data_IF_518211712478
#
_entry.id   IF_518211712478
#
_cell.length_a   1.000
_cell.length_b   1.000
_cell.length_c   1.000
_cell.angle_alpha   90.00
_cell.angle_beta   90.00
_cell.angle_gamma   90.00
#
_symmetry.space_group_name_H-M   'P 1'
#
loop_
_entity.id
_entity.type
_entity.pdbx_description
1 polymer ?
#
# COMPACT_ATOMS: atom_id res chain seq x y z
N UNK A 1 -26.16 30.80 -50.75
CA UNK A 1 -24.99 29.94 -50.76
C UNK A 1 -24.66 29.72 -49.51
N UNK A 2 -24.91 28.64 -48.97
CA UNK A 2 -24.89 28.23 -47.51
C UNK A 2 -23.56 27.67 -47.20
N UNK A 3 -22.87 28.23 -46.15
CA UNK A 3 -21.62 27.27 -45.62
C UNK A 3 -22.01 26.45 -44.63
N UNK A 4 -21.92 25.32 -44.86
CA UNK A 4 -21.45 24.41 -43.50
C UNK A 4 -20.20 24.43 -42.81
N UNK A 5 -20.44 24.52 -41.85
CA UNK A 5 -19.44 24.93 -40.71
C UNK A 5 -19.06 23.45 -40.35
N UNK A 6 -17.62 22.55 -40.45
CA UNK A 6 -17.75 21.60 -40.27
C UNK A 6 -17.08 21.46 -38.81
N UNK A 7 -17.54 20.75 -38.25
CA UNK A 7 -17.47 19.88 -36.48
C UNK A 7 -16.28 19.27 -36.65
N UNK A 8 -15.34 19.42 -36.20
CA UNK A 8 -13.78 18.68 -35.92
C UNK A 8 -13.79 18.37 -34.64
N UNK A 9 -14.41 17.31 -34.51
CA UNK A 9 -14.36 15.97 -33.57
C UNK A 9 -12.74 15.47 -33.12
N UNK A 10 -12.99 16.58 -31.78
CA UNK A 10 -11.21 16.08 -31.48
C UNK A 10 -11.03 14.91 -30.64
N UNK A 11 -11.08 13.22 -31.04
CA UNK A 11 -11.37 12.48 -30.23
C UNK A 11 -9.44 12.24 -29.67
N UNK A 12 -9.73 12.45 -28.50
CA UNK A 12 -8.97 12.22 -27.57
C UNK A 12 -8.74 10.55 -27.56
N UNK A 13 -7.34 10.50 -28.12
CA UNK A 13 -6.87 8.89 -27.92
C UNK A 13 -6.69 9.11 -26.54
N UNK A 14 -7.26 8.42 -25.38
CA UNK A 14 -6.55 8.01 -24.12
C UNK A 14 -5.39 6.59 -24.68
N UNK A 15 -4.32 6.73 -24.26
CA UNK A 15 -3.78 5.95 -24.53
C UNK A 15 -4.23 5.25 -23.22
N UNK A 16 -3.32 3.72 -22.90
CA UNK A 16 -3.49 3.10 -22.29
C UNK A 16 -2.52 3.37 -20.76
N UNK A 17 -2.94 4.14 -19.80
CA UNK A 17 -2.09 4.52 -19.16
C UNK A 17 -0.67 3.22 -18.36
N UNK A 18 0.26 3.33 -18.36
CA UNK A 18 1.14 2.70 -18.09
C UNK A 18 0.77 1.95 -16.47
N UNK A 19 1.37 1.00 -15.84
CA UNK A 19 1.17 0.54 -14.93
C UNK A 19 1.35 1.50 -13.60
N UNK A 20 2.63 2.06 -13.72
CA UNK A 20 2.66 3.33 -12.92
C UNK A 20 1.82 4.33 -12.77
N UNK A 21 0.77 4.44 -13.56
CA UNK A 21 -0.09 5.40 -13.28
C UNK A 21 -1.75 5.11 -12.20
N UNK A 22 -1.07 4.08 -11.62
CA UNK A 22 -2.06 3.84 -10.09
C UNK A 22 -1.23 3.51 -8.74
N UNK A 23 -0.47 4.53 -9.09
CA UNK A 23 0.47 4.84 -7.66
C UNK A 23 0.18 5.55 -6.92
N UNK A 24 -0.48 5.61 -5.53
CA UNK A 24 -1.18 6.98 -5.12
C UNK A 24 -0.64 6.86 -3.45
N UNK A 25 -0.51 7.25 -2.40
CA UNK A 25 -0.65 7.41 -1.08
C UNK A 25 -1.41 8.26 -0.26
N UNK A 26 -1.84 7.27 0.80
CA UNK A 26 -2.67 8.04 1.40
C UNK A 26 -2.24 7.88 3.16
N UNK A 27 -2.91 9.34 3.71
CA UNK A 27 -2.63 8.99 5.20
C UNK A 27 -4.57 9.71 5.52
N UNK A 28 -4.67 8.84 6.95
CA UNK A 28 -6.14 9.01 7.58
C UNK A 28 -5.63 9.83 8.73
N UNK A 29 -6.06 11.00 9.01
CA UNK A 29 -5.59 11.92 10.04
C UNK A 29 -6.68 13.13 10.12
N UNK A 30 -6.32 13.99 11.29
CA UNK A 30 -6.86 15.49 11.30
C UNK A 30 -6.41 16.23 10.28
N UNK A 31 -7.50 17.42 9.78
CA UNK A 31 -6.85 17.93 8.44
C UNK A 31 -5.54 19.03 8.44
N UNK A 32 -4.36 18.62 7.48
CA UNK A 32 -3.01 19.02 7.51
C UNK A 32 -1.67 17.79 8.11
N UNK A 33 -2.92 16.91 8.56
CA UNK A 33 -1.40 15.97 8.89
C UNK A 33 -1.04 14.93 7.58
N UNK A 34 -0.77 15.54 6.82
CA UNK A 34 0.17 14.25 6.12
C UNK A 34 1.91 14.54 5.85
N UNK A 35 2.29 13.19 5.54
CA UNK A 35 3.96 13.55 4.95
C UNK A 35 4.07 14.63 3.78
N UNK A 36 5.51 14.82 3.66
CA UNK A 36 5.96 15.52 2.63
C UNK A 36 5.67 14.47 1.47
N UNK A 37 5.73 15.43 0.01
CA UNK A 37 6.05 14.38 -1.17
C UNK A 37 7.36 13.89 -1.46
N UNK A 38 8.53 13.77 -0.46
CA UNK A 38 9.69 13.21 -0.70
C UNK A 38 9.78 12.01 0.21
N UNK A 39 8.46 11.96 1.63
CA UNK A 39 8.54 10.80 2.29
C UNK A 39 8.04 9.22 1.49
N UNK A 40 8.58 8.73 1.71
CA UNK A 40 8.66 7.17 0.57
C UNK A 40 7.66 6.41 1.70
N UNK A 41 7.84 6.36 2.90
CA UNK A 41 7.38 5.43 3.54
C UNK A 41 7.93 3.87 3.28
N UNK A 42 7.47 2.99 3.07
CA UNK A 42 8.40 1.77 2.51
C UNK A 42 7.60 1.46 0.98
N UNK A 43 6.73 2.48 0.20
CA UNK A 43 6.64 2.18 -0.77
C UNK A 43 7.29 3.53 -1.86
N UNK A 44 6.57 4.26 -2.52
CA UNK A 44 7.16 5.12 -3.81
C UNK A 44 7.32 6.48 -3.15
N UNK A 45 8.08 7.17 -2.91
CA UNK A 45 7.72 8.33 -2.31
C UNK A 45 6.85 9.64 -3.50
N UNK A 46 6.41 10.50 -2.82
CA UNK A 46 5.09 11.17 -3.81
C UNK A 46 4.11 11.86 -2.81
N UNK A 47 2.66 12.49 -3.62
CA UNK A 47 1.76 12.97 -2.76
C UNK A 47 1.28 12.21 -1.69
N UNK A 48 1.24 12.46 -0.52
CA UNK A 48 0.17 11.94 0.15
C UNK A 48 -1.43 12.48 -0.16
N UNK A 49 -1.97 11.72 0.11
CA UNK A 49 -3.83 12.19 -0.52
C UNK A 49 -3.92 12.09 1.15
N UNK A 50 -4.32 13.19 2.05
CA UNK A 50 -5.14 13.27 2.74
C UNK A 50 -6.87 12.69 2.46
N UNK A 51 -7.24 11.75 3.26
CA UNK A 51 -8.63 11.54 3.48
C UNK A 51 -8.67 11.08 4.70
N UNK A 52 -10.05 12.33 5.11
CA UNK A 52 -10.75 12.70 6.43
C UNK A 52 -11.49 11.68 6.89
N UNK A 53 -11.94 11.67 8.10
CA UNK A 53 -13.12 10.88 8.38
C UNK A 53 -14.02 11.57 7.86
N UNK A 54 -14.78 10.83 6.90
CA UNK A 54 -15.83 11.09 6.21
C UNK A 54 -16.65 9.65 5.66
N UNK A 55 -17.43 8.70 6.41
CA UNK A 55 -17.72 7.30 6.32
C UNK A 55 -18.60 7.61 5.59
N UNK A 56 -18.47 6.87 4.27
CA UNK A 56 -19.51 6.74 3.04
C UNK A 56 -19.30 7.50 2.01
N UNK A 57 -18.96 8.55 2.26
CA UNK A 57 -18.40 9.41 1.00
C UNK A 57 -17.35 9.09 0.06
N UNK A 58 -17.35 9.18 -0.99
CA UNK A 58 -16.27 8.81 -2.07
C UNK A 58 -15.10 10.06 -2.40
N UNK A 59 -14.06 10.00 -1.73
CA UNK A 59 -12.94 10.84 -1.75
C UNK A 59 -11.99 10.51 -3.28
N UNK A 60 -12.26 11.59 -4.25
CA UNK A 60 -10.74 11.31 -5.28
C UNK A 60 -9.35 11.66 -4.58
N UNK A 61 -8.67 10.76 -5.42
CA UNK A 61 -7.23 10.73 -5.15
C UNK A 61 -6.52 11.10 -6.34
N UNK A 62 -5.07 11.89 -5.95
CA UNK A 62 -4.36 12.46 -6.97
C UNK A 62 -3.11 11.07 -7.11
N UNK A 63 -2.44 11.01 -8.16
CA UNK A 63 -1.46 10.30 -8.34
C UNK A 63 0.02 10.56 -7.65
N UNK A 64 0.78 9.54 -7.33
CA UNK A 64 2.30 10.11 -6.69
C UNK A 64 2.69 11.48 -7.27
N UNK A 65 2.87 12.09 -8.48
CA UNK A 65 3.04 13.11 -8.96
C UNK A 65 2.23 14.35 -8.91
N UNK A 66 0.94 14.28 -8.27
CA UNK A 66 0.06 14.99 -8.02
C UNK A 66 -1.10 15.00 -9.01
N UNK A 67 -1.22 14.35 -10.04
CA UNK A 67 -2.54 14.40 -11.24
C UNK A 67 -3.21 14.07 -11.09
N UNK A 68 -4.33 14.69 -11.47
CA UNK A 68 -6.03 13.73 -11.23
C UNK A 68 -6.13 12.25 -11.97
N UNK A 69 -7.01 11.51 -10.82
CA UNK A 69 -7.14 10.25 -11.31
C UNK A 69 -8.26 9.68 -11.37
N UNK A 70 -8.73 8.72 -12.23
CA UNK A 70 -10.23 8.55 -11.68
C UNK A 70 -10.45 7.04 -9.98
N UNK A 71 -9.11 7.24 -9.66
CA UNK A 71 -9.47 6.32 -8.48
C UNK A 71 -10.17 7.71 -7.35
N UNK A 72 -10.69 6.26 -6.41
CA UNK A 72 -11.62 7.22 -5.42
C UNK A 72 -11.79 6.15 -4.40
N UNK A 73 -11.61 6.42 -3.21
CA UNK A 73 -11.70 5.90 -1.72
C UNK A 73 -12.81 6.07 -1.06
N UNK A 74 -13.29 4.70 -0.50
CA UNK A 74 -14.77 5.02 0.11
C UNK A 74 -14.13 4.75 1.32
N UNK A 75 -14.49 5.18 2.83
CA UNK A 75 -14.24 4.42 4.26
C UNK A 75 -15.56 4.20 4.36
N UNK A 76 -15.21 2.92 5.09
CA UNK A 76 -17.15 2.21 5.84
C UNK A 76 -16.17 1.76 7.59
N UNK A 77 -16.86 1.89 8.23
CA UNK A 77 -16.05 2.14 9.45
C UNK A 77 -14.58 2.51 10.21
N UNK A 78 -14.08 2.68 11.39
CA UNK A 78 -13.24 3.53 11.45
C UNK A 78 -13.65 4.78 12.03
N UNK A 79 -14.65 5.25 12.75
CA UNK A 79 -15.29 6.56 12.55
C UNK A 79 -15.12 7.26 14.12
N UNK A 80 -13.44 6.78 14.36
CA UNK A 80 -12.76 7.98 14.89
C UNK A 80 -11.38 8.13 14.96
N UNK A 81 -10.70 9.71 14.41
CA UNK A 81 -10.10 10.06 14.48
C UNK A 81 -8.65 10.31 15.72
N UNK A 82 -8.15 9.07 15.95
CA UNK A 82 -6.83 9.39 17.19
C UNK A 82 -5.80 10.18 16.37
N UNK A 83 -5.29 10.76 17.05
CA UNK A 83 -4.48 12.09 17.22
C UNK A 83 -3.59 11.88 18.37
N UNK A 84 -3.03 10.99 19.24
CA UNK A 84 -2.17 10.93 19.86
C UNK A 84 -0.98 10.66 19.35
N UNK A 85 -0.07 11.82 19.58
CA UNK A 85 1.52 11.87 19.37
C UNK A 85 2.20 10.63 19.97
N UNK A 86 3.10 10.12 19.50
CA UNK A 86 4.03 9.33 19.75
C UNK A 86 5.19 9.46 20.49
N UNK A 87 5.80 9.90 21.21
CA UNK A 87 7.01 10.77 21.63
C UNK A 87 8.36 9.64 20.99
N UNK A 88 8.04 8.53 20.42
CA UNK A 88 9.32 7.87 19.59
C UNK A 88 9.14 8.05 18.44
N UNK A 89 8.05 8.54 17.69
CA UNK A 89 8.06 9.19 16.11
C UNK A 89 8.41 10.76 15.89
N UNK A 90 8.78 11.43 14.78
CA UNK A 90 9.21 12.52 14.57
C UNK A 90 9.49 12.89 12.97
N UNK A 91 8.67 14.28 12.46
CA UNK A 91 9.14 14.94 11.09
C UNK A 91 7.58 13.94 10.69
N UNK A 92 8.02 12.88 9.04
CA UNK A 92 7.24 12.57 8.35
C UNK A 92 6.36 10.59 8.63
N UNK A 93 8.14 10.72 9.93
CA UNK A 93 6.98 9.19 10.39
C UNK A 93 6.08 9.75 11.51
N UNK A 94 6.02 11.07 12.15
CA UNK A 94 5.28 11.31 13.60
C UNK A 94 3.58 11.76 12.18
N UNK A 95 3.76 12.60 11.18
CA UNK A 95 2.83 12.58 10.42
C UNK A 95 1.57 11.49 9.68
N UNK A 96 2.36 10.35 9.45
CA UNK A 96 1.90 9.17 9.10
C UNK A 96 1.31 8.25 10.38
N UNK A 97 2.07 8.04 11.21
CA UNK A 97 2.33 6.94 12.17
C UNK A 97 1.24 7.18 13.72
N UNK A 98 1.45 8.68 13.79
CA UNK A 98 0.77 9.45 15.00
C UNK A 98 -1.13 9.73 15.06
N UNK A 99 -1.14 9.63 13.72
CA UNK A 99 -2.74 9.45 12.99
C UNK A 99 -3.56 8.08 12.97
N UNK A 100 -4.57 7.95 12.97
CA UNK A 100 -5.21 6.61 12.77
C UNK A 100 -6.73 6.86 12.62
N UNK A 101 -7.51 6.46 11.63
CA UNK A 101 -9.06 5.57 11.99
C UNK A 101 -8.69 4.19 12.64
N UNK A 102 -9.95 4.34 14.11
CA UNK A 102 -10.18 3.33 15.16
C UNK A 102 -11.21 3.02 15.00
N UNK A 103 -11.40 1.65 14.81
CA UNK A 103 -12.68 1.24 15.27
C UNK A 103 -12.67 0.35 16.44
N UNK A 104 -13.42 0.45 17.26
CA UNK A 104 -14.13 -0.11 18.42
C UNK A 104 -15.03 -1.48 18.33
N UNK A 105 -15.02 -1.72 17.37
CA UNK A 105 -16.65 -2.60 16.83
C UNK A 105 -15.98 -4.04 15.95
N UNK A 106 -15.70 -4.87 16.85
CA UNK A 106 -15.05 -6.32 16.12
C UNK A 106 -15.95 -6.76 15.02
N UNK A 107 -17.08 -6.11 14.82
CA UNK A 107 -18.18 -6.72 13.39
C UNK A 107 -17.91 -5.86 12.13
N UNK A 108 -17.11 -4.42 12.52
CA UNK A 108 -17.02 -3.38 11.30
C UNK A 108 -15.34 -2.70 11.69
N UNK A 109 -15.04 -3.11 10.41
CA UNK A 109 -13.69 -3.05 10.36
C UNK A 109 -13.26 -1.54 9.71
N UNK A 110 -12.23 -0.68 9.79
CA UNK A 110 -12.11 0.21 8.98
C UNK A 110 -11.62 -0.22 7.91
N UNK A 111 -12.56 -0.38 7.14
CA UNK A 111 -12.79 -0.85 5.69
C UNK A 111 -12.60 -0.17 4.43
N UNK A 112 -11.79 -0.01 3.60
CA UNK A 112 -11.57 0.62 2.45
C UNK A 112 -11.89 0.59 0.70
N UNK A 113 -12.98 1.09 0.22
CA UNK A 113 -13.60 0.67 -1.21
C UNK A 113 -12.63 1.73 -2.21
N UNK A 114 -11.51 1.04 -2.46
CA UNK A 114 -10.63 1.58 -3.58
C UNK A 114 -11.69 1.82 -5.32
N UNK A 115 -11.94 2.01 -5.59
CA UNK A 115 -12.65 1.90 -7.42
C UNK A 115 -11.87 2.98 -8.21
N UNK A 116 -12.30 2.13 -9.35
CA UNK A 116 -11.45 3.26 -10.55
C UNK A 116 -10.05 2.46 -10.75
N UNK A 117 -10.14 1.11 -10.21
CA UNK A 117 -9.11 0.76 -10.64
C UNK A 117 -8.75 0.37 -12.30
N UNK A 118 -7.88 -0.08 -13.06
CA UNK A 118 -7.01 -0.60 -13.89
C UNK A 118 -7.33 -2.34 -13.37
N UNK A 119 -7.98 -4.05 -14.09
CA UNK A 119 -7.53 -4.96 -14.08
C UNK A 119 -6.15 -4.75 -13.83
N UNK A 120 -5.52 -5.82 -13.43
CA UNK A 120 -4.19 -6.29 -12.97
C UNK A 120 -3.68 -6.20 -11.30
N UNK A 121 -2.20 -6.45 -11.35
CA UNK A 121 -1.70 -6.89 -9.89
C UNK A 121 -1.42 -5.95 -9.44
N UNK A 122 -1.54 -5.67 -7.78
CA UNK A 122 -1.46 -4.13 -6.99
C UNK A 122 -0.18 -4.88 -6.03
N UNK A 123 0.74 -3.84 -5.81
CA UNK A 123 0.97 -3.92 -4.28
C UNK A 123 0.15 -3.19 -2.96
N UNK A 124 -0.43 -3.16 -2.48
CA UNK A 124 -1.11 -2.30 -1.18
C UNK A 124 -0.08 -2.47 0.14
N UNK A 125 0.48 -1.46 0.54
CA UNK A 125 1.24 -1.45 1.99
C UNK A 125 -0.06 -0.74 2.49
N UNK A 126 -0.26 -1.44 3.90
CA UNK A 126 -1.10 -0.96 5.09
C UNK A 126 -0.28 -0.65 6.05
N UNK A 127 -0.73 0.67 6.84
CA UNK A 127 0.02 1.08 7.99
C UNK A 127 -0.83 1.43 9.21
N UNK A 128 -0.81 0.27 9.82
CA UNK A 128 -2.26 -0.21 10.79
C UNK A 128 -1.24 -0.76 12.54
N UNK A 129 -0.87 0.52 12.95
CA UNK A 129 0.18 0.71 14.21
C UNK A 129 -0.68 1.71 15.25
N UNK A 130 -0.72 1.30 16.11
CA UNK A 130 -1.55 1.85 17.59
C UNK A 130 -0.71 2.83 18.03
N UNK A 131 -0.52 4.43 17.76
CA UNK A 131 0.71 4.98 18.60
C UNK A 131 -0.06 5.29 20.41
N UNK A 132 1.90 5.00 21.12
CA UNK A 132 1.99 4.79 22.08
C UNK A 132 1.09 4.01 22.70
N UNK A 133 0.31 2.61 21.87
CA UNK A 133 -0.23 1.65 22.62
C UNK A 133 0.86 0.52 21.93
N UNK A 134 1.54 0.08 22.40
CA UNK A 134 2.63 -0.96 21.85
C UNK A 134 2.00 -2.81 22.11
N UNK A 135 0.75 -2.64 22.52
CA UNK A 135 0.28 -3.93 23.36
C UNK A 135 -0.84 -4.42 22.57
N UNK A 136 -0.93 -3.32 21.53
CA UNK A 136 -2.92 -3.17 20.86
C UNK A 136 -2.09 -3.16 18.86
N UNK A 137 -2.87 -4.51 18.61
CA UNK A 137 -2.77 -5.19 16.98
C UNK A 137 -3.46 -4.99 16.21
N UNK A 138 -3.75 -4.38 14.77
CA UNK A 138 -4.33 -4.19 14.10
C UNK A 138 -4.62 -5.85 13.45
N UNK A 139 -5.76 -6.10 12.64
CA UNK A 139 -5.47 -7.14 11.54
C UNK A 139 -6.16 -6.37 10.19
N UNK A 140 -5.00 -6.54 9.54
CA UNK A 140 -4.89 -6.47 8.07
C UNK A 140 -5.28 -7.26 7.09
N UNK A 141 -6.23 -7.18 6.08
CA UNK A 141 -6.42 -8.11 4.93
C UNK A 141 -6.96 -7.46 3.60
N UNK A 142 -6.76 -7.82 1.88
CA UNK A 142 -7.35 -7.82 1.42
C UNK A 142 -8.20 -8.51 0.68
N UNK A 143 -9.39 -8.17 0.28
CA UNK A 143 -10.66 -9.27 -0.55
C UNK A 143 -10.03 -9.86 -1.83
N UNK A 144 -9.41 -8.79 -2.77
CA UNK A 144 -8.66 -9.14 -3.59
C UNK A 144 -6.86 -10.11 -3.41
N UNK A 145 -6.71 -10.12 -2.27
CA UNK A 145 -5.45 -10.86 -2.19
C UNK A 145 -6.06 -12.30 -2.20
N UNK A 146 -4.83 -13.27 -3.20
CA UNK A 146 -4.88 -14.43 -3.49
C UNK A 146 -5.25 -15.40 -2.27
N UNK A 147 -5.87 -16.20 -1.55
CA UNK A 147 -5.90 -17.07 -0.38
C UNK A 147 -6.60 -15.92 1.05
N UNK A 148 -6.99 -15.06 0.67
CA UNK A 148 -7.08 -13.84 1.82
C UNK A 148 -6.40 -14.01 3.09
N UNK A 149 -4.85 -14.21 2.85
CA UNK A 149 -4.18 -14.07 3.91
C UNK A 149 -4.75 -12.67 5.11
N UNK A 150 -4.88 -13.05 6.71
CA UNK A 150 -4.93 -11.59 6.83
C UNK A 150 -3.49 -11.48 8.03
N UNK A 151 -3.09 -10.65 8.32
CA UNK A 151 -1.70 -9.87 8.86
C UNK A 151 -1.86 -9.24 10.09
N UNK A 152 -1.24 -9.51 10.98
CA UNK A 152 -1.25 -8.74 12.35
C UNK A 152 -0.44 -8.00 12.39
N UNK A 153 -0.83 -6.73 13.03
CA UNK A 153 0.29 -5.26 12.49
C UNK A 153 0.14 -4.92 14.38
N UNK A 154 1.29 -4.76 14.91
CA UNK A 154 1.62 -3.84 16.35
C UNK A 154 2.80 -4.03 16.75
N UNK A 155 2.91 -3.69 17.83
CA UNK A 155 4.15 -3.54 18.82
C UNK A 155 4.66 -2.24 19.35
N UNK A 156 6.20 -2.00 20.39
CA UNK A 156 6.41 -0.93 20.14
C UNK A 156 7.13 -0.08 18.92
N UNK A 157 7.08 0.98 18.70
CA UNK A 157 7.73 1.77 17.58
C UNK A 157 9.37 0.90 17.68
N UNK A 158 9.96 0.97 16.22
CA UNK A 158 10.95 0.25 16.43
C UNK A 158 12.18 0.96 15.77
N UNK A 159 11.59 2.63 16.02
CA UNK A 159 12.71 3.27 15.29
C UNK A 159 12.38 3.55 13.72
N UNK A 160 11.62 3.18 13.32
CA UNK A 160 11.13 3.79 11.62
C UNK A 160 10.30 2.12 11.21
N UNK A 161 9.86 2.15 9.99
CA UNK A 161 9.10 0.95 9.69
C UNK A 161 9.49 0.04 9.70
N UNK A 162 9.02 -1.04 9.99
CA UNK A 162 9.06 -2.95 9.81
C UNK A 162 7.97 -2.97 9.99
N UNK A 163 7.57 -4.25 8.53
CA UNK A 163 7.06 -5.40 8.73
C UNK A 163 6.41 -5.80 9.78
N UNK A 164 5.14 -5.68 9.83
CA UNK A 164 4.31 -6.42 11.13
C UNK A 164 4.49 -5.89 12.25
N UNK A 165 5.44 -5.14 12.42
CA UNK A 165 5.05 -3.75 13.77
C UNK A 165 4.36 -2.62 13.05
N UNK A 166 4.56 -1.98 11.89
CA UNK A 166 4.00 -0.94 11.69
C UNK A 166 3.17 -0.74 10.79
N UNK A 167 3.39 -1.96 9.45
CA UNK A 167 2.63 -2.20 8.36
C UNK A 167 2.34 -3.49 7.91
N UNK A 168 1.72 -3.64 6.97
CA UNK A 168 1.76 -4.93 6.10
C UNK A 168 1.94 -5.10 4.89
N UNK A 169 1.70 -5.78 4.14
CA UNK A 169 2.16 -6.10 2.55
C UNK A 169 1.11 -6.67 2.13
N UNK A 170 0.06 -6.47 1.03
CA UNK A 170 -0.75 -7.19 0.40
C UNK A 170 -0.23 -7.51 -1.11
N UNK A 171 -0.59 -8.53 -1.96
CA UNK A 171 -0.65 -8.60 -3.44
C UNK A 171 -1.84 -9.22 -3.81
N UNK A 172 -2.39 -7.74 -4.43
CA UNK A 172 -3.73 -8.10 -4.39
C UNK A 172 -3.99 -8.48 -6.16
N UNK A 173 -5.03 -8.66 -7.05
CA UNK A 173 -5.54 -9.08 -8.62
C UNK A 173 -6.95 -8.70 -8.55
N UNK A 174 -6.52 -7.17 -8.70
CA UNK A 174 -7.91 -6.61 -9.53
C UNK A 174 -8.51 -6.86 -10.67
N UNK A 175 -9.67 -7.77 -10.55
CA UNK A 175 -10.69 -7.90 -12.02
C UNK A 175 -11.79 -7.16 -12.14
N UNK A 176 -12.14 -6.22 -10.96
CA UNK A 176 -13.87 -5.61 -11.30
C UNK A 176 -13.25 -4.34 -11.25
N UNK A 177 -12.01 -3.68 -11.46
CA UNK A 177 -12.10 -2.47 -11.13
C UNK A 177 -12.08 -1.75 -9.54
N UNK A 178 -11.90 -2.77 -8.61
CA UNK A 178 -12.37 -2.17 -7.29
C UNK A 178 -11.12 -2.85 -6.42
N UNK A 179 -10.59 -2.63 -5.30
CA UNK A 179 -10.01 -3.44 -4.25
C UNK A 179 -10.74 -2.57 -3.34
N UNK A 180 -10.91 -3.57 -2.07
CA UNK A 180 -11.27 -3.55 -1.14
C UNK A 180 -10.13 -4.12 0.28
N UNK A 181 -9.89 -3.48 1.45
CA UNK A 181 -8.87 -3.03 2.59
C UNK A 181 -9.80 -3.10 3.73
N UNK A 182 -9.43 -4.10 4.62
CA UNK A 182 -9.66 -3.70 5.87
C UNK A 182 -8.68 -3.77 7.17
N UNK A 183 -9.21 -3.08 8.28
CA UNK A 183 -8.26 -3.29 9.34
C UNK A 183 -9.17 -3.39 10.50
N UNK A 184 -8.87 -4.32 11.23
CA UNK A 184 -9.97 -4.84 11.81
C UNK A 184 -9.19 -5.16 13.31
N UNK A 185 -10.24 -5.16 14.39
CA UNK A 185 -9.85 -5.51 15.74
C UNK A 185 -9.51 -7.32 15.65
N UNK A 186 -8.06 -7.39 16.24
CA UNK A 186 -7.37 -9.19 16.39
C UNK A 186 -8.69 -10.21 17.05
N UNK A 187 -8.97 -10.98 16.38
CA UNK A 187 -9.98 -11.85 16.79
C UNK A 187 -9.64 -11.97 18.51
N UNK A 188 -10.52 -11.93 19.37
CA UNK A 188 -10.50 -12.32 20.74
C UNK A 188 -9.17 -11.15 21.52
N UNK A 189 -9.59 -10.01 20.83
CA UNK A 189 -8.79 -9.05 21.41
C UNK A 189 -9.83 -7.88 22.02
N UNK A 190 -9.25 -7.20 22.70
CA UNK A 190 -10.26 -6.48 23.70
C UNK A 190 -10.66 -5.35 22.97
N UNK A 191 -12.41 -5.01 22.52
CA UNK A 191 -12.51 -4.35 21.77
C UNK A 191 -12.62 -2.86 22.19
N UNK A 192 -12.34 -2.61 23.67
CA UNK A 192 -12.21 -1.03 24.49
C UNK A 192 -11.08 -0.51 23.79
N UNK A 193 -9.63 -1.32 23.13
CA UNK A 193 -8.56 -1.01 22.84
C UNK A 193 -8.74 -0.65 21.33
N UNK A 194 -9.94 -1.20 20.53
CA UNK A 194 -9.94 -0.73 19.26
C UNK A 194 -8.59 -1.27 18.16
N UNK A 195 -8.79 -0.95 16.84
CA UNK A 195 -7.44 -1.40 15.85
C UNK A 195 -7.27 0.10 14.89
N UNK A 196 -5.96 -0.14 14.68
CA UNK A 196 -5.75 1.38 13.71
C UNK A 196 -5.53 1.19 12.33
N UNK A 197 -5.98 2.11 11.45
CA UNK A 197 -5.59 2.32 10.26
C UNK A 197 -5.13 3.54 10.22
N UNK A 198 -3.42 4.17 9.58
CA UNK A 198 -2.81 5.38 9.75
C UNK A 198 -2.74 5.54 8.57
N UNK A 199 -2.80 4.69 7.26
CA UNK A 199 -2.57 4.97 6.00
C UNK A 199 -2.35 4.09 4.95
N UNK A 200 -2.34 4.10 3.78
CA UNK A 200 -1.78 3.41 2.90
C UNK A 200 -0.88 3.35 1.35
N UNK A 201 -0.82 3.01 1.33
CA UNK A 201 0.20 3.42 -0.23
C UNK A 201 0.21 2.21 -1.20
N UNK A 202 -0.36 2.69 -2.41
CA UNK A 202 -0.61 1.61 -3.48
C UNK A 202 -0.16 1.97 -5.29
N UNK A 203 0.45 0.93 -5.38
CA UNK A 203 0.74 1.01 -6.82
C UNK A 203 0.21 -0.26 -7.89
N UNK A 204 0.31 -0.32 -9.03
CA UNK A 204 0.28 -1.31 -9.43
C UNK A 204 1.72 -1.81 -9.96
N UNK A 205 1.81 -3.18 -10.09
CA UNK A 205 2.57 -4.12 -10.22
C UNK A 205 3.17 -5.23 -11.29
N UNK A 206 3.46 -5.45 -11.73
CA UNK A 206 4.15 -6.89 -13.18
C UNK A 206 3.57 -8.12 -11.88
N UNK A 207 3.17 -8.95 -13.01
CA UNK A 207 2.52 -9.93 -12.34
C UNK A 207 3.61 -10.54 -11.80
N UNK A 208 3.05 -11.33 -10.28
CA UNK A 208 4.26 -11.99 -9.27
C UNK A 208 4.82 -12.97 -9.96
N UNK A 209 6.41 -13.21 -9.53
CA UNK A 209 6.95 -14.40 -10.47
C UNK A 209 8.18 -14.23 -9.42
N UNK A 210 8.21 -15.43 -8.39
CA UNK A 210 9.05 -15.68 -7.55
C UNK A 210 10.72 -15.46 -8.24
N UNK A 211 11.56 -14.57 -8.01
CA UNK A 211 13.19 -14.59 -8.32
C UNK A 211 13.14 -13.89 -9.13
N UNK A 212 12.01 -13.64 -10.18
CA UNK A 212 11.89 -12.12 -11.21
C UNK A 212 12.28 -10.64 -10.72
N UNK A 213 13.08 -10.58 -10.15
CA UNK A 213 13.75 -9.18 -9.21
C UNK A 213 13.45 -8.00 -10.21
N UNK A 214 13.75 -8.29 -11.38
CA UNK A 214 13.82 -7.37 -12.12
C UNK A 214 12.52 -7.04 -13.00
N UNK A 215 11.55 -8.00 -12.45
CA UNK A 215 10.15 -7.67 -13.42
C UNK A 215 10.13 -8.03 -15.02
N UNK A 216 11.37 -8.77 -15.93
CA UNK A 216 11.10 -8.33 -17.36
C UNK A 216 10.28 -9.91 -17.28
N UNK A 217 9.63 -10.75 -16.53
CA UNK A 217 9.07 -12.23 -16.81
C UNK A 217 10.00 -13.15 -16.56
N UNK A 218 11.18 -13.24 -16.41
CA UNK A 218 12.18 -14.67 -16.65
C UNK A 218 12.80 -14.38 -15.30
N UNK A 219 12.99 -15.41 -14.67
CA UNK A 219 14.26 -15.44 -13.63
C UNK A 219 15.53 -16.12 -14.08
N UNK A 220 16.63 -15.05 -13.99
CA UNK A 220 17.81 -15.38 -14.84
C UNK A 220 18.88 -14.48 -14.34
N UNK A 221 19.83 -14.34 -14.68
CA UNK A 221 21.21 -13.88 -13.80
C UNK A 221 20.61 -12.07 -14.11
N UNK A 222 19.89 -11.70 -14.74
CA UNK A 222 19.85 -9.83 -14.59
C UNK A 222 19.28 -10.16 -13.49
N UNK A 223 18.60 -10.84 -12.60
CA UNK A 223 17.85 -10.45 -11.53
C UNK A 223 18.63 -10.53 -10.14
N UNK A 224 20.09 -10.82 -10.15
CA UNK A 224 20.92 -10.88 -9.03
C UNK A 224 21.24 -9.75 -8.37
N UNK A 225 21.68 -8.41 -9.25
CA UNK A 225 21.48 -7.13 -9.48
C UNK A 225 20.27 -6.64 -8.15
N UNK A 226 18.87 -6.25 -8.72
CA UNK A 226 17.77 -6.15 -8.13
C UNK A 226 17.70 -7.25 -6.82
N UNK A 227 17.60 -7.71 -6.66
CA UNK A 227 17.70 -9.08 -6.05
C UNK A 227 18.67 -9.06 -4.79
N UNK A 228 19.78 -7.99 -4.75
CA UNK A 228 20.65 -8.01 -4.11
C UNK A 228 20.28 -6.50 -3.60
N UNK A 229 19.91 -5.51 -4.14
CA UNK A 229 19.69 -3.92 -4.11
C UNK A 229 18.43 -4.26 -2.80
N UNK A 230 17.33 -5.04 -3.02
CA UNK A 230 16.40 -5.35 -2.61
C UNK A 230 16.91 -6.16 -1.01
N UNK A 231 17.82 -7.00 -0.80
CA UNK A 231 18.06 -7.47 0.18
C UNK A 231 18.65 -6.00 1.87
N UNK A 232 19.69 -5.44 0.49
CA UNK A 232 20.44 -4.45 1.03
C UNK A 232 19.66 -3.07 1.65
N UNK A 233 18.62 -2.34 0.80
CA UNK A 233 17.94 -1.59 0.63
C UNK A 233 16.57 -1.66 0.18
N UNK A 234 15.46 -2.22 0.73
CA UNK A 234 14.18 -2.17 -0.55
C UNK A 234 13.41 -1.39 -0.46
N UNK A 235 13.72 -0.10 0.03
CA UNK A 235 12.95 1.27 -0.34
C UNK A 235 14.06 1.73 -1.65
N UNK A 236 15.37 1.79 -1.77
CA UNK A 236 16.14 1.86 -2.84
C UNK A 236 16.06 1.29 -4.39
N UNK A 237 15.29 -0.27 -3.94
CA UNK A 237 14.99 -1.48 -4.86
C UNK A 237 13.48 -0.68 -5.57
N UNK A 238 12.40 -0.59 -4.78
CA UNK A 238 11.18 -0.03 -4.46
C UNK A 238 10.79 1.20 -6.29
N UNK A 239 11.96 1.71 -5.41
CA UNK A 239 11.88 3.56 -6.33
C UNK A 239 12.96 3.16 -7.46
N UNK A 240 13.89 2.53 -7.51
CA UNK A 240 14.47 1.90 -8.62
C UNK A 240 13.29 1.06 -9.78
N UNK A 241 12.63 -0.08 -9.21
CA UNK A 241 11.58 -0.52 -9.70
C UNK A 241 10.15 -0.45 -9.39
N UNK A 242 9.88 0.51 -10.00
CA UNK A 242 8.45 1.06 -9.30
C UNK A 242 7.44 -0.14 -9.65
N UNK A 243 7.36 -0.68 -10.75
CA UNK A 243 6.43 -1.70 -10.80
C UNK A 243 6.34 -3.68 -10.50
N UNK A 244 7.70 -3.19 -9.62
CA UNK A 244 8.46 -4.87 -9.22
C UNK A 244 8.26 -4.99 -7.32
N UNK A 245 7.31 -5.60 -7.14
CA UNK A 245 6.96 -6.23 -5.98
C UNK A 245 8.17 -6.99 -4.93
N UNK A 246 8.52 -6.44 -3.65
CA UNK A 246 9.10 -7.16 -3.23
C UNK A 246 8.75 -8.46 -2.85
N UNK A 247 7.92 -8.86 -3.15
CA UNK A 247 7.32 -10.59 -2.83
C UNK A 247 7.99 -11.13 -4.54
N UNK A 248 8.62 -10.64 -4.93
CA UNK A 248 9.67 -11.50 -5.90
C UNK A 248 11.14 -11.61 -5.11
N UNK A 249 11.50 -11.26 -4.25
CA UNK A 249 12.90 -11.32 -3.77
C UNK A 249 12.61 -12.17 -3.07
N UNK A 250 10.96 -12.16 -1.96
CA UNK A 250 10.72 -12.99 -0.84
C UNK A 250 10.88 -14.44 -1.63
N UNK A 251 11.74 -15.11 -1.72
CA UNK A 251 11.76 -16.47 -2.06
C UNK A 251 11.87 -17.65 -1.09
N UNK A 252 11.80 -17.59 0.18
CA UNK A 252 11.40 -18.57 0.80
C UNK A 252 9.81 -18.42 0.85
N UNK A 253 8.97 -17.53 1.18
CA UNK A 253 8.04 -17.22 1.16
C UNK A 253 7.22 -16.68 2.64
N UNK A 254 8.19 -16.48 3.62
CA UNK A 254 8.33 -15.93 4.46
C UNK A 254 7.71 -14.63 4.81
N UNK A 255 7.27 -13.96 3.94
CA UNK A 255 7.21 -12.09 3.68
C UNK A 255 8.08 -11.58 4.29
N UNK A 256 9.35 -11.74 4.35
CA UNK A 256 10.30 -11.09 4.88
C UNK A 256 11.53 -10.97 3.72
N UNK A 257 12.14 -10.31 3.72
CA UNK A 257 12.98 -9.83 2.38
C UNK A 257 14.42 -10.12 3.25
N UNK A 258 15.52 -10.89 3.29
CA UNK A 258 16.49 -11.16 3.87
C UNK A 258 17.23 -12.10 3.75
N UNK A 259 18.24 -12.43 4.21
CA UNK A 259 19.64 -13.16 3.88
C UNK A 259 19.06 -14.59 3.39
N UNK A 260 18.12 -15.39 4.27
CA UNK A 260 17.24 -16.35 4.18
C UNK A 260 16.86 -16.72 2.88
N UNK A 261 16.50 -15.38 2.05
CA UNK A 261 15.92 -15.88 0.21
C UNK A 261 17.29 -16.08 -0.64
N UNK A 262 18.46 -16.08 -0.14
CA UNK A 262 20.05 -16.43 -0.88
C UNK A 262 19.42 -17.57 -1.35
N UNK A 263 19.17 -18.74 -0.62
CA UNK A 263 19.82 -19.60 -0.93
C UNK A 263 18.60 -20.26 -2.10
N UNK A 264 16.77 -19.92 -1.38
CA UNK A 264 16.10 -20.42 -2.75
C UNK A 264 15.78 -19.74 -4.09
N UNK A 265 16.93 -18.26 -3.50
CA UNK A 265 16.52 -17.52 -5.21
C UNK A 265 17.81 -18.32 -5.41
N UNK A 266 18.76 -19.02 -5.84
CA UNK A 266 20.01 -19.38 -6.07
C UNK A 266 19.35 -20.94 -6.80
N UNK A 267 18.55 -21.72 -5.60
CA UNK A 267 17.64 -22.41 -6.45
C UNK A 267 17.16 -22.10 -7.70
N UNK A 268 16.28 -21.51 -7.93
CA UNK A 268 15.48 -20.70 -8.88
C UNK A 268 16.14 -20.40 -10.27
N UNK A 269 17.24 -19.93 -9.82
CA UNK A 269 18.80 -19.54 -11.09
C UNK A 269 18.94 -20.54 -11.36
N UNK A 270 19.60 -22.05 -11.19
CA UNK A 270 20.20 -23.01 -11.24
C UNK A 270 19.18 -24.48 -11.48
N UNK A 271 18.00 -23.95 -11.48
CA UNK A 271 16.92 -25.52 -11.25
C UNK A 271 16.92 -26.22 -10.12
N UNK A 272 17.62 -26.30 -9.64
CA UNK A 272 18.11 -26.93 -8.13
C UNK A 272 17.21 -27.41 -7.35
#
# INVERSE_FOLDING_TARGET
MSRCAGLVLLVLLIAPRSADAQAFNVAFGPPGAVPSSSYAGVGLAGVWNEVDESPGLYTYVVDIAGDATSVRIRQIGGTEVRSTDDPGTSGDDALLMDHCLVTYTASLESCLYITGLSNGWYELVMYAWMPAEPTIFAYTSSDEEPGYPHKTVGGAWPGGHAAFVTYSRHTCLVTTGRLQAHSGIVPGADQLLGAALNGVQFRAISPPLVGDANCDGQVNVLDINPFVQALSDPGAYVAANPTCGLFNVDTNGDEQVDVLDINPFIALLTGA
#
